data_IF_358572822355
#
_entry.id   IF_358572822355
#
_cell.length_a   1.000
_cell.length_b   1.000
_cell.length_c   1.000
_cell.angle_alpha   90.00
_cell.angle_beta   90.00
_cell.angle_gamma   90.00
#
_symmetry.space_group_name_H-M   'P 1'
#
loop_
_entity.id
_entity.type
_entity.pdbx_description
1 polymer ?
#
# COMPACT_ATOMS: atom_id res chain seq x y z
N UNK A 1 -0.87 16.28 18.38
CA UNK A 1 0.25 14.91 17.77
C UNK A 1 1.37 15.57 16.88
N UNK A 2 2.82 15.32 17.25
CA UNK A 2 3.87 15.57 16.09
C UNK A 2 4.44 14.90 16.01
N UNK A 3 4.54 14.71 14.49
CA UNK A 3 5.60 13.53 14.73
C UNK A 3 6.41 13.89 12.65
N UNK A 4 7.36 13.02 12.76
CA UNK A 4 8.27 13.39 11.24
C UNK A 4 8.12 12.56 10.13
N UNK A 5 8.30 12.90 9.15
CA UNK A 5 7.83 11.73 7.86
C UNK A 5 8.94 10.64 8.46
N UNK A 6 8.07 9.66 8.28
CA UNK A 6 8.65 7.73 8.44
C UNK A 6 8.57 7.05 9.32
N UNK A 7 7.82 8.15 11.19
CA UNK A 7 7.52 8.16 11.91
C UNK A 7 6.95 6.67 12.30
N UNK A 8 6.92 5.59 12.82
CA UNK A 8 6.36 4.29 12.95
C UNK A 8 5.21 4.53 13.74
N UNK A 9 3.88 4.15 13.27
CA UNK A 9 2.66 3.98 14.21
C UNK A 9 2.43 2.94 14.41
N UNK A 10 1.74 2.36 15.44
CA UNK A 10 1.21 0.95 15.59
C UNK A 10 -0.03 0.94 15.61
N UNK A 11 -0.54 -0.37 14.48
CA UNK A 11 -1.91 -0.62 14.62
C UNK A 11 -2.28 -1.52 15.24
N UNK A 12 -3.23 -2.53 16.14
CA UNK A 12 -3.54 -3.38 16.67
C UNK A 12 -4.88 -3.79 16.51
N UNK A 13 -4.12 -4.85 15.61
CA UNK A 13 -5.39 -5.98 15.02
C UNK A 13 -5.73 -7.14 16.32
N UNK A 14 -7.29 -7.54 16.77
CA UNK A 14 -7.83 -8.26 17.28
C UNK A 14 -8.07 -9.86 16.35
N UNK A 15 -7.92 -10.96 16.71
CA UNK A 15 -8.41 -12.20 15.89
C UNK A 15 -8.65 -13.38 16.85
N UNK A 16 -9.70 -13.19 16.50
CA UNK A 16 -10.39 -14.23 17.22
C UNK A 16 -10.12 -16.06 16.73
N UNK A 17 -9.28 -16.41 18.41
CA UNK A 17 -8.88 -17.97 17.85
C UNK A 17 -10.20 -18.74 17.90
N UNK A 18 -10.12 -19.40 16.55
CA UNK A 18 -11.51 -20.42 16.56
C UNK A 18 -11.05 -22.00 16.55
N UNK A 19 -9.43 -22.47 16.42
CA UNK A 19 -9.08 -23.97 16.58
C UNK A 19 -7.21 -23.96 16.93
N UNK A 20 -7.06 -24.80 17.53
CA UNK A 20 -5.65 -25.03 17.45
C UNK A 20 -5.15 -25.95 16.58
N UNK A 21 -5.65 -26.50 15.87
CA UNK A 21 -5.58 -27.64 14.36
C UNK A 21 -5.70 -27.42 13.29
N UNK A 22 -5.19 -26.01 12.75
CA UNK A 22 -5.12 -25.35 11.28
C UNK A 22 -3.62 -25.21 11.03
N UNK A 23 -2.95 -25.73 9.92
CA UNK A 23 -1.69 -25.03 9.76
C UNK A 23 -1.95 -23.54 9.43
N UNK A 24 -2.97 -22.92 9.14
CA UNK A 24 -3.46 -21.68 8.83
C UNK A 24 -3.62 -20.85 10.05
N UNK A 25 -3.56 -19.81 9.86
CA UNK A 25 -4.40 -18.62 11.18
C UNK A 25 -5.82 -18.82 10.60
N UNK A 26 -7.03 -19.08 11.84
CA UNK A 26 -7.87 -18.99 11.59
C UNK A 26 -8.65 -17.49 10.59
N UNK A 27 -9.49 -17.66 10.12
CA UNK A 27 -9.82 -16.55 8.79
C UNK A 27 -8.25 -16.13 7.76
N UNK A 28 -7.41 -16.83 7.81
CA UNK A 28 -6.47 -16.80 6.41
C UNK A 28 -7.09 -17.42 5.29
N UNK A 29 -7.11 -16.51 3.78
CA UNK A 29 -7.23 -16.53 2.83
C UNK A 29 -6.27 -17.57 2.24
N UNK A 30 -6.57 -19.00 1.81
CA UNK A 30 -5.38 -19.49 0.72
C UNK A 30 -5.59 -19.35 -0.35
N UNK A 31 -4.30 -19.42 -1.08
CA UNK A 31 -4.83 -18.57 -2.69
C UNK A 31 -5.95 -19.47 -3.62
N UNK A 32 -5.87 -20.81 -3.50
CA UNK A 32 -7.46 -21.59 -4.28
C UNK A 32 -8.48 -20.45 -3.98
N UNK A 33 -8.92 -20.00 -2.50
CA UNK A 33 -9.98 -19.50 -2.31
C UNK A 33 -9.58 -17.72 -2.53
N UNK A 34 -8.74 -17.31 -2.83
CA UNK A 34 -8.21 -16.07 -3.40
C UNK A 34 -8.86 -15.85 -4.88
N UNK A 35 -8.38 -16.63 -5.37
CA UNK A 35 -8.68 -16.99 -6.64
C UNK A 35 -10.33 -17.05 -7.13
N UNK A 36 -10.70 -17.97 -6.21
CA UNK A 36 -12.24 -17.78 -6.10
C UNK A 36 -12.93 -16.48 -6.01
N UNK A 37 -12.26 -15.52 -5.22
CA UNK A 37 -13.09 -14.14 -4.80
C UNK A 37 -12.79 -13.26 -5.87
N UNK A 38 -11.42 -13.63 -6.84
CA UNK A 38 -11.10 -12.82 -7.81
C UNK A 38 -12.22 -12.82 -9.08
N UNK A 39 -12.02 -14.52 -9.11
CA UNK A 39 -13.10 -14.53 -10.05
C UNK A 39 -14.93 -14.34 -10.18
N UNK A 40 -15.17 -13.92 -8.94
CA UNK A 40 -16.07 -13.66 -8.53
C UNK A 40 -16.46 -12.07 -8.60
N UNK A 41 -15.78 -11.59 -7.88
CA UNK A 41 -15.95 -10.00 -7.41
C UNK A 41 -14.91 -9.33 -7.89
N UNK A 42 -13.62 -9.69 -8.71
CA UNK A 42 -12.48 -8.89 -8.88
C UNK A 42 -11.52 -8.64 -7.70
N UNK A 43 -10.48 -8.52 -7.68
CA UNK A 43 -9.31 -8.26 -6.97
C UNK A 43 -8.40 -6.88 -7.15
N UNK A 44 -7.82 -7.46 -8.72
CA UNK A 44 -7.81 -6.61 -9.11
C UNK A 44 -8.21 -6.86 -10.97
N UNK A 45 -7.33 -5.58 -11.62
CA UNK A 45 -8.17 -5.77 -13.28
C UNK A 45 -7.12 -6.42 -13.79
N UNK A 46 -7.89 -7.70 -14.48
CA UNK A 46 -7.37 -8.13 -15.22
C UNK A 46 -7.01 -9.69 -14.60
N UNK A 47 -5.88 -10.28 -15.08
CA UNK A 47 -5.18 -10.99 -14.37
C UNK A 47 -4.34 -11.21 -12.76
N UNK A 48 -4.64 -11.90 -11.95
CA UNK A 48 -4.93 -11.98 -10.28
C UNK A 48 -3.02 -12.48 -10.46
N UNK A 49 -2.03 -11.68 -9.84
CA UNK A 49 -0.88 -13.49 -9.53
C UNK A 49 -0.97 -13.45 -8.11
N UNK A 50 -1.29 -14.75 -8.21
CA UNK A 50 -1.76 -14.84 -6.44
C UNK A 50 -0.78 -16.34 -6.62
N UNK A 51 0.55 -15.80 -5.54
CA UNK A 51 1.25 -16.91 -4.86
C UNK A 51 1.50 -16.47 -3.40
N UNK A 52 1.34 -17.56 -2.40
CA UNK A 52 1.25 -17.33 -1.29
C UNK A 52 0.18 -15.20 -0.62
N UNK A 53 -0.68 -15.14 -1.22
CA UNK A 53 -0.98 -14.21 -1.37
C UNK A 53 -1.23 -13.33 -3.01
N UNK A 54 -1.91 -12.04 -3.01
CA UNK A 54 -1.92 -11.40 -4.15
C UNK A 54 -0.69 -10.68 -4.49
N UNK A 55 0.29 -11.29 -4.77
CA UNK A 55 1.45 -10.30 -5.28
C UNK A 55 0.96 -8.75 -5.96
N UNK A 56 1.96 -7.84 -5.46
CA UNK A 56 2.08 -6.50 -5.69
C UNK A 56 3.29 -6.27 -6.50
N UNK A 57 3.13 -5.57 -7.52
CA UNK A 57 4.39 -5.40 -8.70
C UNK A 57 4.43 -3.69 -8.02
N UNK A 58 5.57 -3.36 -7.90
CA UNK A 58 6.09 -1.68 -8.10
C UNK A 58 5.59 -0.52 -9.76
N UNK A 59 5.22 0.17 -9.54
CA UNK A 59 4.70 1.02 -10.64
C UNK A 59 5.99 2.31 -10.37
N UNK A 60 6.64 2.06 -11.66
CA UNK A 60 7.82 3.43 -12.57
C UNK A 60 7.17 4.14 -13.48
N UNK A 61 5.95 4.09 -13.60
CA UNK A 61 5.25 4.48 -14.74
C UNK A 61 5.16 6.14 -14.07
N UNK A 62 5.39 7.12 -15.34
CA UNK A 62 4.82 8.22 -14.01
C UNK A 62 3.06 8.34 -14.15
N UNK A 63 2.44 8.49 -12.88
CA UNK A 63 1.26 8.74 -12.42
C UNK A 63 0.72 10.13 -12.36
N UNK A 64 1.44 11.06 -12.37
CA UNK A 64 1.48 12.61 -12.16
C UNK A 64 1.66 13.41 -13.93
N UNK A 65 0.90 14.61 -13.82
CA UNK A 65 1.31 15.28 -15.02
C UNK A 65 2.51 16.28 -14.58
N UNK A 66 3.68 15.93 -15.35
CA UNK A 66 4.89 16.17 -15.83
C UNK A 66 6.03 14.73 -14.90
N UNK A 67 5.44 14.11 -14.96
CA UNK A 67 6.56 12.44 -15.26
C UNK A 67 7.23 11.91 -14.01
N UNK A 68 6.21 12.26 -12.77
CA UNK A 68 6.89 11.69 -11.50
C UNK A 68 6.32 10.66 -11.25
N UNK A 69 6.50 9.82 -10.47
CA UNK A 69 7.04 8.64 -10.24
C UNK A 69 6.97 8.30 -8.50
N UNK A 70 7.16 9.18 -7.91
CA UNK A 70 6.97 8.68 -6.36
C UNK A 70 7.72 10.36 -6.15
N UNK A 71 7.91 9.85 -4.70
CA UNK A 71 8.41 10.65 -3.34
C UNK A 71 9.32 10.44 -2.68
N UNK A 72 10.72 11.12 -2.68
CA UNK A 72 11.21 10.99 -1.76
C UNK A 72 11.66 12.20 -0.39
N UNK A 73 11.50 11.84 0.84
CA UNK A 73 11.29 12.59 1.77
C UNK A 73 12.44 13.40 2.13
N UNK A 74 12.54 14.61 2.49
CA UNK A 74 13.64 15.22 2.68
C UNK A 74 14.11 14.87 3.67
N UNK A 75 15.71 15.10 3.74
CA UNK A 75 16.31 15.15 5.27
C UNK A 75 16.05 16.14 5.46
N UNK A 76 15.90 16.07 6.91
CA UNK A 76 16.07 17.69 8.41
C UNK A 76 14.28 18.21 8.08
N UNK A 77 13.48 17.91 7.43
CA UNK A 77 12.32 17.77 7.35
C UNK A 77 11.57 18.49 8.66
N UNK A 78 10.71 19.60 8.79
CA UNK A 78 10.51 19.91 10.01
C UNK A 78 9.34 18.96 10.30
N UNK A 79 8.74 19.07 11.76
CA UNK A 79 7.74 18.30 12.50
C UNK A 79 6.57 18.65 11.98
N UNK A 80 5.67 17.49 11.65
CA UNK A 80 3.92 17.50 11.45
C UNK A 80 3.68 17.63 12.08
N UNK A 81 2.27 18.87 12.83
CA UNK A 81 1.26 18.39 13.71
C UNK A 81 0.09 17.71 12.88
N UNK A 82 -0.40 16.60 13.50
CA UNK A 82 -1.25 15.60 12.46
C UNK A 82 -2.56 16.44 12.89
N UNK A 83 -2.72 17.63 13.70
CA UNK A 83 -4.13 18.28 13.85
C UNK A 83 -4.06 19.44 12.73
N UNK A 84 -2.73 19.81 11.80
CA UNK A 84 -3.22 20.59 11.09
C UNK A 84 -3.42 19.81 9.47
N UNK A 85 -4.32 19.58 9.07
CA UNK A 85 -4.44 19.31 8.06
C UNK A 85 -4.65 20.22 6.69
N UNK A 86 -4.10 19.85 5.47
CA UNK A 86 -3.68 20.78 4.67
C UNK A 86 -3.22 21.41 4.68
N UNK A 87 -2.37 22.10 5.74
CA UNK A 87 -1.60 23.26 6.33
C UNK A 87 0.01 23.41 5.57
N UNK A 88 1.16 21.87 5.21
CA UNK A 88 1.90 21.83 4.73
C UNK A 88 1.83 21.42 3.12
N UNK A 89 3.00 22.73 2.87
CA UNK A 89 3.73 22.16 1.69
C UNK A 89 4.45 21.56 0.76
N UNK A 90 3.81 20.49 -0.15
CA UNK A 90 5.04 19.32 -0.36
C UNK A 90 6.22 19.46 -0.16
N UNK A 91 6.57 20.45 -1.19
CA UNK A 91 8.09 20.62 -1.86
C UNK A 91 8.94 20.82 -0.04
N UNK A 92 8.43 21.48 0.37
CA UNK A 92 9.38 21.64 2.08
C UNK A 92 9.41 20.49 2.89
N UNK A 93 8.65 18.98 2.38
CA UNK A 93 9.35 17.76 3.20
C UNK A 93 9.45 16.91 2.23
N UNK A 94 8.70 16.82 1.00
CA UNK A 94 9.05 16.02 -0.37
C UNK A 94 9.58 16.02 -1.66
N UNK A 95 10.30 15.07 -2.26
CA UNK A 95 11.34 15.62 -3.71
C UNK A 95 10.60 14.90 -4.52
N UNK A 96 10.60 15.18 -5.49
CA UNK A 96 9.05 14.51 -6.50
C UNK A 96 10.69 13.73 -7.20
N UNK A 97 9.95 12.64 -7.33
CA UNK A 97 11.13 11.48 -7.73
C UNK A 97 10.51 11.27 -9.76
N UNK A 98 11.45 11.31 -10.31
CA UNK A 98 11.34 11.43 -11.86
C UNK A 98 12.55 10.23 -12.35
N UNK A 99 11.82 9.77 -13.39
CA UNK A 99 12.60 8.67 -13.96
C UNK A 99 13.51 9.11 -15.23
N UNK A 100 15.00 8.74 -15.92
CA UNK A 100 15.41 8.60 -16.66
C UNK A 100 14.40 7.72 -17.42
N UNK A 101 15.27 7.61 -19.37
CA UNK A 101 14.85 6.31 -19.91
C UNK A 101 15.17 4.92 -19.34
N UNK A 102 15.85 4.51 -18.79
CA UNK A 102 15.95 3.14 -18.43
C UNK A 102 14.83 2.65 -17.68
N UNK A 103 14.11 2.64 -16.84
CA UNK A 103 13.37 2.42 -16.11
C UNK A 103 13.08 1.75 -14.72
N UNK A 104 14.01 2.49 -14.00
CA UNK A 104 14.69 2.08 -12.91
C UNK A 104 14.92 3.42 -11.81
N UNK A 105 14.61 2.79 -10.80
CA UNK A 105 15.05 3.82 -9.96
C UNK A 105 16.06 3.30 -8.64
N UNK A 106 17.20 4.15 -8.19
CA UNK A 106 17.95 3.84 -7.38
C UNK A 106 17.25 4.41 -6.02
N UNK A 107 16.97 3.55 -4.96
CA UNK A 107 16.84 3.46 -3.50
C UNK A 107 18.45 3.59 -2.69
N UNK A 108 18.08 5.22 -2.54
CA UNK A 108 19.37 5.73 -1.51
C UNK A 108 18.93 5.06 -0.15
N UNK A 109 20.16 4.57 0.36
CA UNK A 109 20.55 4.15 2.10
C UNK A 109 19.81 5.14 2.84
N UNK A 110 19.43 4.27 3.92
CA UNK A 110 18.34 5.03 4.99
C UNK A 110 17.39 6.14 4.16
N UNK A 111 16.93 6.52 2.92
CA UNK A 111 16.02 6.98 2.48
C UNK A 111 14.49 6.67 2.66
N UNK A 112 13.46 7.45 2.70
CA UNK A 112 12.52 7.07 2.97
C UNK A 112 11.29 7.50 1.70
N UNK A 113 11.07 6.60 0.74
CA UNK A 113 10.27 6.87 -0.44
C UNK A 113 8.62 6.31 -0.26
N UNK A 114 7.74 7.54 -0.90
CA UNK A 114 6.20 7.04 -1.51
C UNK A 114 6.31 6.51 -2.82
N UNK A 115 6.11 5.72 -3.05
CA UNK A 115 5.74 4.67 -4.41
C UNK A 115 4.49 4.12 -4.50
N UNK A 116 4.10 3.61 -5.93
CA UNK A 116 2.88 3.19 -6.04
C UNK A 116 2.47 1.78 -6.50
N UNK A 117 1.47 1.35 -5.93
CA UNK A 117 1.61 -0.57 -7.16
C UNK A 117 1.48 -0.05 -8.52
N UNK A 118 1.70 -1.14 -9.13
CA UNK A 118 1.21 -1.50 -10.61
C UNK A 118 -0.07 -1.65 -11.05
N UNK A 119 -1.22 -2.43 -9.93
CA UNK A 119 -2.10 -3.42 -9.42
C UNK A 119 -3.21 -2.01 -8.95
N UNK A 120 -3.99 -2.28 -9.30
CA UNK A 120 -5.22 -1.24 -8.46
C UNK A 120 -6.05 -2.12 -7.83
N UNK A 121 -5.91 -1.98 -6.76
CA UNK A 121 -6.33 -3.49 -5.90
C UNK A 121 -7.83 -3.14 -5.27
N UNK A 122 -8.78 -4.12 -4.85
CA UNK A 122 -10.11 -4.17 -3.99
C UNK A 122 -9.73 -5.20 -3.00
N UNK A 123 -10.28 -4.52 -1.84
CA UNK A 123 -10.76 -5.58 -0.45
C UNK A 123 -12.04 -5.81 -0.61
N UNK A 124 -12.87 -6.77 -0.81
CA UNK A 124 -14.39 -6.88 -0.70
C UNK A 124 -14.80 -6.45 0.72
N UNK A 125 -15.77 -6.59 1.51
CA UNK A 125 -16.47 -5.91 2.21
C UNK A 125 -16.35 -6.85 3.37
N UNK A 126 -16.19 -8.53 2.96
CA UNK A 126 -16.32 -9.58 3.90
C UNK A 126 -14.62 -9.89 4.17
N UNK A 127 -13.99 -8.78 3.94
CA UNK A 127 -12.62 -9.30 3.75
C UNK A 127 -11.55 -8.26 4.44
N UNK A 128 -10.34 -8.60 4.97
CA UNK A 128 -9.42 -7.21 5.22
C UNK A 128 -7.97 -8.30 4.31
N UNK A 129 -7.21 -6.97 3.98
CA UNK A 129 -5.42 -7.36 3.42
C UNK A 129 -4.91 -6.86 4.36
N UNK A 130 -3.53 -7.86 4.70
CA UNK A 130 -2.29 -7.05 5.03
C UNK A 130 -1.41 -7.31 3.98
N UNK A 131 -0.61 -6.25 4.17
CA UNK A 131 0.94 -6.32 3.10
C UNK A 131 1.88 -7.08 3.86
N UNK A 132 2.31 -8.21 3.71
CA UNK A 132 3.38 -9.00 3.63
C UNK A 132 4.33 -8.67 2.99
N UNK A 133 5.79 -8.09 3.65
CA UNK A 133 6.83 -8.45 2.48
C UNK A 133 6.82 -9.49 1.62
N UNK A 134 7.70 -9.34 0.40
CA UNK A 134 8.14 -9.90 -0.24
C UNK A 134 9.26 -11.10 0.13
N UNK A 135 9.96 -12.17 0.34
CA UNK A 135 10.65 -12.69 0.85
C UNK A 135 12.34 -12.21 1.42
N UNK A 136 12.12 -12.42 2.80
CA UNK A 136 12.91 -11.69 3.63
C UNK A 136 14.01 -12.16 3.29
N UNK A 137 14.55 -12.99 2.54
CA UNK A 137 15.80 -13.35 1.88
C UNK A 137 16.49 -12.65 1.05
N UNK A 138 15.46 -11.72 0.51
CA UNK A 138 16.02 -11.24 -0.48
C UNK A 138 16.64 -9.81 -0.15
N UNK A 139 17.62 -9.30 0.89
CA UNK A 139 18.40 -8.45 0.89
C UNK A 139 18.06 -7.06 1.68
N UNK A 140 18.52 -6.08 1.55
CA UNK A 140 18.27 -4.71 1.97
C UNK A 140 17.05 -4.26 2.08
N UNK A 141 16.13 -4.78 1.11
CA UNK A 141 14.46 -3.62 0.50
C UNK A 141 13.40 -4.18 1.49
N UNK A 142 13.32 -3.38 1.89
CA UNK A 142 12.36 -3.14 2.94
C UNK A 142 10.87 -2.49 2.84
N UNK A 143 9.68 -2.94 1.74
CA UNK A 143 8.45 -2.15 2.25
C UNK A 143 7.90 -2.07 3.24
N UNK A 144 8.30 -0.82 3.85
CA UNK A 144 7.88 -0.68 5.27
C UNK A 144 5.96 -0.01 5.43
N UNK A 145 5.08 -1.20 5.93
CA UNK A 145 4.29 -1.65 6.66
C UNK A 145 3.20 -0.21 5.87
N UNK A 146 2.53 -0.12 4.75
CA UNK A 146 1.26 0.86 4.38
C UNK A 146 0.22 -0.84 5.09
N UNK A 147 0.41 -1.08 6.36
CA UNK A 147 0.50 -2.35 6.82
C UNK A 147 -1.36 -2.78 6.32
N UNK A 148 -2.04 -2.02 7.00
CA UNK A 148 -3.97 -3.01 6.84
C UNK A 148 -4.77 -2.07 5.39
N UNK A 149 -5.34 -2.85 4.50
CA UNK A 149 -6.15 -2.92 3.76
C UNK A 149 -7.48 -3.01 4.54
N UNK A 150 -8.36 -1.96 4.53
CA UNK A 150 -10.02 -2.10 5.53
C UNK A 150 -10.76 -2.60 4.47
N UNK A 151 -11.70 -3.12 4.59
CA UNK A 151 -12.93 -3.62 3.73
C UNK A 151 -13.40 -2.74 3.12
N UNK A 152 -13.64 -2.69 1.59
CA UNK A 152 -14.57 -1.97 1.21
C UNK A 152 -12.71 -0.99 0.40
N UNK A 153 -11.84 -0.94 0.52
CA UNK A 153 -10.52 -0.29 -0.12
C UNK A 153 -11.15 -0.88 -1.18
N UNK A 154 -11.15 0.10 -2.25
CA UNK A 154 -10.73 0.04 -3.87
C UNK A 154 -11.95 -0.46 -4.31
N UNK A 155 -12.75 -1.51 -3.32
CA UNK A 155 -14.00 -1.90 -3.89
C UNK A 155 -15.58 -1.22 -4.38
N UNK A 156 -15.80 -1.17 -5.38
CA UNK A 156 -17.20 -0.71 -6.39
C UNK A 156 -17.63 -2.31 -6.81
N UNK A 157 -19.05 -2.29 -6.10
CA UNK A 157 -20.10 -3.40 -6.14
C UNK A 157 -20.17 -3.60 -7.81
N UNK A 158 -19.58 -4.58 -8.32
CA UNK A 158 -20.01 -5.26 -9.88
C UNK A 158 -19.07 -4.16 -11.01
N UNK A 159 -18.03 -3.81 -10.10
CA UNK A 159 -16.81 -2.84 -11.26
C UNK A 159 -15.47 -3.23 -10.23
N UNK A 160 -14.63 -3.10 -10.79
CA UNK A 160 -13.18 -3.18 -10.34
C UNK A 160 -11.95 -2.30 -10.47
N UNK A 161 -12.63 -1.11 -10.19
CA UNK A 161 -12.11 0.19 -10.29
C UNK A 161 -10.89 0.27 -9.68
N UNK A 162 -10.33 -0.60 -8.54
CA UNK A 162 -9.33 -0.81 -7.30
C UNK A 162 -8.77 0.62 -7.22
N UNK A 163 -7.90 0.69 -5.86
CA UNK A 163 -7.30 2.41 -5.91
C UNK A 163 -5.56 1.31 -5.77
N UNK A 164 -4.74 2.31 -6.12
CA UNK A 164 -3.61 1.83 -6.09
C UNK A 164 -2.85 1.72 -4.44
N UNK A 165 -1.87 0.92 -4.44
CA UNK A 165 -1.91 0.74 -3.02
C UNK A 165 -0.44 1.81 -3.36
N UNK A 166 -0.15 2.66 -1.65
CA UNK A 166 1.15 3.34 -1.59
C UNK A 166 1.80 2.21 -0.55
N UNK A 167 3.13 2.74 -1.75
CA UNK A 167 3.60 1.46 -0.96
C UNK A 167 5.12 2.70 -0.29
N UNK A 168 5.39 2.38 1.26
CA UNK A 168 6.17 3.49 1.70
C UNK A 168 7.52 2.06 1.31
N UNK A 169 8.67 2.95 1.11
CA UNK A 169 9.81 2.28 1.26
C UNK A 169 11.09 2.63 1.36
N UNK A 170 12.00 1.72 1.99
CA UNK A 170 13.26 2.37 2.61
C UNK A 170 14.35 1.36 2.39
N UNK A 171 15.34 1.33 1.30
CA UNK A 171 16.70 0.65 1.45
C UNK A 171 17.24 1.13 2.85
N UNK A 172 17.66 -0.03 3.42
CA UNK A 172 18.52 0.08 4.65
C UNK A 172 19.93 0.66 4.64
N UNK A 173 21.12 -0.16 4.22
CA UNK A 173 22.43 0.24 4.39
C UNK A 173 23.18 -0.11 3.14
N UNK A 174 22.70 -0.33 2.12
CA UNK A 174 23.04 -0.27 0.84
C UNK A 174 21.91 0.35 -0.34
N UNK A 175 22.59 0.73 -1.64
CA UNK A 175 21.55 1.50 -2.47
C UNK A 175 20.70 0.06 -3.13
N UNK A 176 19.42 -0.12 -3.29
CA UNK A 176 18.92 -0.86 -4.37
C UNK A 176 18.41 -0.56 -5.28
N UNK A 177 18.21 -0.98 -6.32
CA UNK A 177 17.79 -0.88 -7.96
C UNK A 177 16.17 -1.51 -7.91
N UNK A 178 15.31 -0.74 -7.90
CA UNK A 178 13.95 -1.36 -8.27
C UNK A 178 13.46 -1.31 -9.59
N UNK A 179 13.13 -2.02 -10.27
CA UNK A 179 12.23 -1.91 -11.75
C UNK A 179 11.06 -2.25 -11.93
N UNK A 180 10.54 -1.01 -12.99
CA UNK A 180 9.32 -1.26 -13.60
C UNK A 180 8.29 -2.82 -12.97
N UNK A 181 7.38 -2.80 -12.39
CA UNK A 181 7.14 -4.14 -12.38
C UNK A 181 7.66 -5.45 -11.78
N UNK A 182 8.99 -4.89 -11.09
CA UNK A 182 9.13 -5.90 -9.68
C UNK A 182 8.19 -6.27 -8.46
N UNK A 183 8.05 -7.52 -8.51
CA UNK A 183 7.53 -7.82 -7.08
C UNK A 183 7.89 -7.60 -6.11
N UNK A 184 6.88 -6.42 -5.28
CA UNK A 184 7.80 -6.07 -4.28
C UNK A 184 6.81 -6.16 -2.67
N UNK A 185 5.92 -7.22 -2.54
CA UNK A 185 5.04 -7.30 -1.15
C UNK A 185 4.08 -8.07 -2.18
N UNK A 186 2.60 -8.73 -1.17
CA UNK A 186 1.66 -9.18 -1.54
C UNK A 186 0.85 -8.94 -0.28
N UNK A 187 -0.46 -9.01 -0.65
CA UNK A 187 -1.29 -8.96 0.09
C UNK A 187 -2.11 -10.22 0.39
N UNK A 188 -2.16 -10.38 1.55
CA UNK A 188 -2.75 -11.67 2.43
C UNK A 188 -3.96 -11.28 2.94
N UNK A 189 -4.72 -11.82 2.53
CA UNK A 189 -6.42 -11.95 3.09
C UNK A 189 -7.03 -12.80 4.23
N UNK A 190 -7.70 -11.72 4.85
CA UNK A 190 -8.20 -12.51 6.02
C UNK A 190 -9.80 -12.26 5.86
N UNK A 191 -10.73 -13.63 6.36
CA UNK A 191 -12.30 -13.09 6.53
C UNK A 191 -12.14 -13.06 7.57
N UNK A 192 -13.21 -11.88 7.54
CA UNK A 192 -13.85 -11.08 8.53
C UNK A 192 -15.03 -12.38 9.26
N UNK A 193 -15.23 -11.75 10.98
CA UNK A 193 -16.71 -12.95 11.19
C UNK A 193 -17.80 -12.16 10.98
N UNK A 194 -18.07 -10.99 10.52
CA UNK A 194 -19.24 -10.43 10.02
C UNK A 194 -18.50 -9.08 9.06
N UNK A 195 -19.92 -8.81 8.32
CA UNK A 195 -19.62 -7.50 6.98
C UNK A 195 -19.56 -6.02 8.45
N UNK A 196 -18.53 -5.50 7.85
CA UNK A 196 -18.48 -3.97 9.16
C UNK A 196 -19.74 -3.18 8.36
N UNK A 197 -20.46 -2.39 9.34
CA UNK A 197 -21.67 -1.56 9.03
C UNK A 197 -21.10 -0.63 7.99
N UNK A 198 -19.88 0.18 8.22
CA UNK A 198 -19.51 1.30 7.65
C UNK A 198 -18.18 0.53 6.58
N UNK A 199 -18.24 0.79 5.42
CA UNK A 199 -17.38 0.74 4.77
C UNK A 199 -15.67 1.67 4.40
N UNK A 200 -14.84 1.27 4.42
CA UNK A 200 -13.67 1.95 3.70
C UNK A 200 -14.64 2.42 2.63
N UNK A 201 -14.21 4.53 2.85
CA UNK A 201 -14.63 5.38 1.71
C UNK A 201 -16.35 5.52 1.59
N UNK A 202 -16.91 5.18 2.83
CA UNK A 202 -18.33 5.18 2.56
C UNK A 202 -18.44 6.17 4.02
N UNK A 203 -18.60 7.96 4.18
CA UNK A 203 -18.86 8.11 5.45
C UNK A 203 -17.50 9.04 6.12
N UNK A 204 -17.09 7.89 6.33
CA UNK A 204 -15.65 7.80 6.79
C UNK A 204 -14.55 9.13 6.42
N UNK A 205 -14.50 9.78 5.71
CA UNK A 205 -13.54 10.50 4.81
C UNK A 205 -12.74 10.38 4.43
N UNK A 206 -12.42 9.10 4.15
CA UNK A 206 -11.56 8.47 3.32
C UNK A 206 -10.73 9.17 2.08
N UNK A 207 -9.68 9.66 2.40
CA UNK A 207 -8.99 10.40 1.60
C UNK A 207 -8.39 9.37 0.54
N UNK A 208 -8.33 8.06 0.51
CA UNK A 208 -7.47 7.48 -0.41
C UNK A 208 -8.25 6.06 -1.39
N UNK A 209 -9.62 6.63 -1.79
CA UNK A 209 -10.37 5.91 -2.63
C UNK A 209 -10.04 6.07 -3.96
N UNK A 210 -10.10 5.38 -4.85
CA UNK A 210 -9.89 5.76 -6.20
C UNK A 210 -8.83 6.72 -6.68
N UNK A 211 -7.32 6.07 -5.78
CA UNK A 211 -6.42 7.48 -6.33
C UNK A 211 -5.06 6.61 -6.78
N UNK A 212 -4.52 7.32 -7.44
CA UNK A 212 -3.13 7.06 -7.76
C UNK A 212 -1.68 7.29 -6.73
N UNK A 213 -0.26 8.14 -6.92
CA UNK A 213 -0.10 7.98 -6.15
C UNK A 213 -0.12 9.61 -5.45
N UNK A 214 -0.38 9.21 -3.79
CA UNK A 214 -0.80 10.28 -3.20
C UNK A 214 -0.15 10.38 -1.76
N UNK A 215 0.25 11.85 -1.47
CA UNK A 215 0.72 12.28 0.30
C UNK A 215 -0.62 12.46 0.83
N UNK A 216 -0.31 12.45 2.24
CA UNK A 216 -0.89 12.02 3.33
C UNK A 216 -2.05 13.66 3.38
N UNK A 217 -3.36 13.62 3.86
CA UNK A 217 -4.24 14.60 3.91
C UNK A 217 -3.77 16.09 4.85
N UNK A 218 -2.47 16.02 5.61
CA UNK A 218 -1.48 17.06 5.80
C UNK A 218 -0.80 18.05 4.75
N UNK A 219 -0.79 17.56 3.73
CA UNK A 219 0.08 18.26 2.94
C UNK A 219 -1.25 18.72 1.69
N UNK A 220 -0.46 20.13 1.06
CA UNK A 220 -1.62 20.56 0.36
C UNK A 220 -1.65 19.59 -1.32
N UNK A 221 -3.24 19.83 -1.07
CA UNK A 221 -2.92 18.62 -2.22
C UNK A 221 -3.31 20.01 -3.96
N UNK A 222 -2.22 19.83 -4.64
CA UNK A 222 -2.27 20.52 -5.83
C UNK A 222 -3.54 20.08 -6.86
#
# INVERSE_FOLDING_TARGET
>A
MKVRIGTRLNQIRFRRRVSQQADEPPGRVGDKHLRAIHSDVGLVEGEAAIRDGLNLRISLAPVEPGGIVGYRARRYAGVIDMDNVGGYDVGQYWEAVYLGGDKRLVLDPQEFYILASKESVSVPPEYVAEMAPFDPMIGEYRVHYAGFFDPGFGYSAGKVPGAKAVLEVRSLDIPFIVEDGQIVGRLVYDRLTEVPETLYGQGIGSHYQAQGLKLSKHFRQS
#
